data_IF_882683171892
#
_entry.id   IF_882683171892
#
_cell.length_a   1.000
_cell.length_b   1.000
_cell.length_c   1.000
_cell.angle_alpha   90.00
_cell.angle_beta   90.00
_cell.angle_gamma   90.00
#
_symmetry.space_group_name_H-M   'P 1'
#
loop_
_entity.id
_entity.type
_entity.pdbx_description
1 polymer ?
#
# COMPACT_ATOMS: atom_id res chain seq x y z
N UNK A 1 -9.76 15.41 -22.01
CA UNK A 1 -8.45 16.38 -21.30
C UNK A 1 -7.97 14.60 -20.15
N UNK A 2 -7.17 14.01 -19.94
CA UNK A 2 -6.87 13.02 -19.29
C UNK A 2 -6.11 13.68 -17.80
N UNK A 3 -7.07 12.83 -16.54
CA UNK A 3 -6.43 13.13 -15.40
C UNK A 3 -5.24 12.27 -14.93
N UNK A 4 -3.94 12.43 -14.88
CA UNK A 4 -3.60 11.13 -14.66
C UNK A 4 -3.12 11.16 -12.67
N UNK A 5 -3.40 10.12 -11.94
CA UNK A 5 -3.28 10.21 -10.56
C UNK A 5 -1.88 9.78 -10.12
N UNK A 6 -0.63 10.10 -9.60
CA UNK A 6 0.73 9.84 -9.84
C UNK A 6 1.38 10.21 -8.82
N UNK A 7 2.52 9.99 -9.02
CA UNK A 7 3.94 10.05 -8.10
C UNK A 7 4.12 8.86 -7.60
N UNK A 8 4.24 7.79 -8.63
CA UNK A 8 5.25 6.61 -8.36
C UNK A 8 5.78 6.51 -9.80
N UNK A 9 7.08 5.83 -9.31
CA UNK A 9 7.80 5.32 -10.72
C UNK A 9 6.82 4.80 -11.80
N UNK A 10 5.61 3.82 -11.77
CA UNK A 10 4.63 3.46 -12.57
C UNK A 10 4.37 4.84 -13.35
N UNK A 11 3.34 5.84 -12.79
CA UNK A 11 3.42 6.55 -13.38
C UNK A 11 4.28 7.22 -14.34
N UNK A 12 5.28 7.97 -13.46
CA UNK A 12 6.39 8.16 -14.55
C UNK A 12 6.42 7.09 -16.27
N UNK A 13 6.55 6.59 -15.93
CA UNK A 13 6.98 4.98 -16.97
C UNK A 13 5.72 5.17 -18.10
N UNK A 14 4.73 5.30 -17.81
CA UNK A 14 3.29 5.85 -17.88
C UNK A 14 3.25 6.88 -19.22
N UNK A 15 3.39 8.01 -18.13
CA UNK A 15 3.77 9.38 -18.97
C UNK A 15 4.67 9.32 -20.34
N UNK A 16 6.12 8.95 -19.66
CA UNK A 16 7.26 8.86 -20.76
C UNK A 16 6.53 7.99 -22.25
N UNK A 17 5.61 7.45 -22.62
CA UNK A 17 4.86 6.46 -23.01
C UNK A 17 4.07 7.35 -23.92
N UNK A 18 2.70 7.62 -22.93
CA UNK A 18 2.03 8.50 -23.31
C UNK A 18 1.78 9.88 -23.90
N UNK A 19 3.02 10.63 -23.32
CA UNK A 19 3.37 11.90 -23.91
C UNK A 19 3.63 12.34 -25.31
N UNK A 20 4.47 10.61 -25.91
CA UNK A 20 4.46 10.82 -27.20
C UNK A 20 3.22 10.55 -28.27
N UNK A 21 2.06 10.95 -27.85
CA UNK A 21 0.89 10.73 -28.57
C UNK A 21 0.06 11.46 -28.13
N UNK A 22 -0.17 11.90 -27.54
CA UNK A 22 -0.92 13.60 -26.63
C UNK A 22 -0.10 14.25 -25.19
N UNK A 23 -0.50 15.48 -25.72
CA UNK A 23 0.12 16.35 -24.26
C UNK A 23 -0.93 17.23 -22.96
N UNK A 24 -2.06 16.57 -23.54
CA UNK A 24 -3.53 17.11 -22.98
C UNK A 24 -3.91 16.35 -21.35
N UNK A 25 -2.58 16.40 -20.95
CA UNK A 25 -2.37 15.39 -19.43
C UNK A 25 -2.43 16.66 -18.36
N UNK A 26 -2.96 16.57 -17.06
CA UNK A 26 -2.83 16.90 -15.94
C UNK A 26 -2.71 15.67 -14.80
N UNK A 27 -1.64 16.37 -14.15
CA UNK A 27 -1.30 14.90 -12.90
C UNK A 27 -1.22 15.70 -11.56
N UNK A 28 -1.87 14.85 -11.19
CA UNK A 28 -2.21 15.10 -9.53
C UNK A 28 -0.91 14.17 -8.54
N UNK A 29 -0.49 14.73 -7.89
CA UNK A 29 0.34 13.59 -6.75
C UNK A 29 0.29 14.58 -5.62
N UNK A 30 0.32 13.39 -4.13
CA UNK A 30 -0.03 13.55 -3.04
C UNK A 30 1.16 13.99 -1.96
N UNK A 31 2.62 14.37 -3.11
CA UNK A 31 3.78 14.99 -2.44
C UNK A 31 4.48 15.58 -3.46
N UNK A 32 5.14 16.43 -2.72
CA UNK A 32 6.20 17.18 -3.51
C UNK A 32 7.28 16.47 -4.06
N UNK A 33 7.29 15.27 -3.37
CA UNK A 33 8.43 13.63 -4.13
C UNK A 33 7.86 13.58 -5.48
N UNK A 34 6.78 12.81 -5.07
CA UNK A 34 5.88 12.50 -6.53
C UNK A 34 6.07 13.34 -7.69
N UNK A 35 5.57 14.97 -7.56
CA UNK A 35 5.77 16.02 -8.67
C UNK A 35 7.46 15.75 -8.82
N UNK A 36 8.19 15.94 -8.01
CA UNK A 36 9.56 15.84 -8.62
C UNK A 36 10.58 14.47 -9.60
N UNK A 37 9.51 13.45 -9.18
CA UNK A 37 9.89 12.66 -10.33
C UNK A 37 9.32 12.81 -12.02
N UNK A 38 8.57 13.96 -11.89
CA UNK A 38 7.75 14.21 -13.12
C UNK A 38 8.54 15.55 -13.83
N UNK A 39 9.43 16.13 -12.67
CA UNK A 39 9.70 17.38 -13.71
C UNK A 39 10.59 17.94 -14.58
N UNK A 40 10.38 16.74 -15.20
CA UNK A 40 10.95 16.78 -16.82
C UNK A 40 10.20 16.28 -18.05
N UNK A 41 9.17 16.05 -17.43
CA UNK A 41 7.90 15.81 -18.02
C UNK A 41 7.36 16.46 -19.02
N UNK A 42 6.64 16.68 -20.36
CA UNK A 42 5.94 17.96 -20.70
C UNK A 42 4.53 17.75 -20.55
N UNK A 43 4.06 17.95 -19.32
CA UNK A 43 2.71 17.84 -18.62
C UNK A 43 2.69 18.37 -17.04
N UNK A 44 1.23 19.15 -17.18
CA UNK A 44 0.82 20.24 -15.84
C UNK A 44 0.71 19.20 -14.68
N UNK A 45 1.35 19.05 -13.64
CA UNK A 45 1.74 18.69 -11.94
C UNK A 45 1.26 19.30 -11.32
N UNK A 46 0.21 19.03 -10.33
CA UNK A 46 -0.16 19.47 -9.23
C UNK A 46 -0.36 18.82 -7.80
N UNK A 47 0.40 19.01 -7.19
CA UNK A 47 1.22 18.60 -6.09
C UNK A 47 0.40 18.74 -5.27
N UNK A 48 -1.05 18.61 -4.80
CA UNK A 48 -2.28 18.05 -3.80
C UNK A 48 -3.17 17.12 -3.84
N UNK A 49 -2.91 16.54 -2.11
CA UNK A 49 -3.77 15.51 -1.90
C UNK A 49 -5.51 16.67 -2.17
N UNK A 50 -6.35 16.08 -3.32
CA UNK A 50 -7.58 16.13 -2.93
C UNK A 50 -8.58 15.40 -2.51
N UNK A 51 -9.45 16.10 -2.08
CA UNK A 51 -10.71 15.35 -1.29
C UNK A 51 -11.61 15.08 -2.50
N UNK A 52 -12.84 14.04 -2.02
CA UNK A 52 -13.88 14.12 -2.72
C UNK A 52 -14.34 15.51 -3.86
N UNK A 53 -14.55 16.00 -2.29
CA UNK A 53 -15.28 17.45 -3.39
C UNK A 53 -14.42 18.20 -4.12
N UNK A 54 -12.81 18.11 -3.80
CA UNK A 54 -12.00 18.71 -4.62
C UNK A 54 -11.71 18.05 -5.89
N UNK A 55 -12.37 17.02 -5.84
CA UNK A 55 -12.13 15.56 -6.96
C UNK A 55 -12.87 16.48 -8.00
N UNK A 56 -14.30 16.39 -7.75
CA UNK A 56 -15.67 16.41 -8.40
C UNK A 56 -15.13 17.96 -9.16
N UNK A 57 -14.62 19.09 -8.24
CA UNK A 57 -14.20 20.59 -9.08
C UNK A 57 -13.38 20.64 -10.22
N UNK A 58 -12.69 19.65 -9.70
CA UNK A 58 -10.82 19.94 -10.32
C UNK A 58 -11.18 18.68 -11.92
N UNK A 59 -12.31 17.70 -11.71
CA UNK A 59 -12.88 16.91 -13.16
C UNK A 59 -13.41 18.14 -14.07
N UNK A 60 -14.53 19.03 -13.21
CA UNK A 60 -15.17 20.16 -13.86
C UNK A 60 -14.38 20.86 -14.33
N UNK A 61 -13.68 21.78 -14.33
CA UNK A 61 -12.86 22.78 -14.34
C UNK A 61 -11.78 22.76 -15.43
N UNK A 62 -11.51 21.77 -15.35
CA UNK A 62 -10.20 20.89 -16.43
C UNK A 62 -10.77 20.05 -17.15
N UNK A 63 -12.53 19.68 -17.38
CA UNK A 63 -13.01 19.01 -18.52
C UNK A 63 -12.57 17.96 -18.91
N UNK A 64 -12.05 17.27 -17.89
CA UNK A 64 -11.17 15.87 -17.22
C UNK A 64 -12.28 14.94 -17.71
N UNK A 65 -12.06 14.01 -19.07
CA UNK A 65 -12.95 12.71 -19.64
C UNK A 65 -12.60 11.78 -19.49
N UNK A 66 -11.29 11.50 -19.01
CA UNK A 66 -10.46 10.18 -18.38
C UNK A 66 -9.81 10.24 -17.42
N UNK A 67 -10.20 9.06 -16.45
CA UNK A 67 -8.85 9.38 -15.25
C UNK A 67 -8.23 8.21 -15.70
N UNK A 68 -7.07 8.31 -14.94
CA UNK A 68 -6.33 7.36 -15.37
C UNK A 68 -5.08 7.08 -13.77
N UNK A 69 -5.75 5.82 -12.92
CA UNK A 69 -5.23 6.10 -11.83
C UNK A 69 -3.85 5.15 -11.39
N UNK A 70 -3.11 5.78 -11.58
CA UNK A 70 -1.20 5.41 -11.22
C UNK A 70 -0.62 5.33 -9.64
N UNK A 71 -1.88 5.91 -9.02
CA UNK A 71 -1.53 5.73 -7.06
C UNK A 71 -1.02 4.81 -6.99
N UNK A 72 -0.19 4.80 -5.81
CA UNK A 72 0.21 3.06 -4.90
C UNK A 72 -0.82 2.73 -4.83
N UNK A 73 -0.71 1.33 -4.75
CA UNK A 73 -1.66 0.27 -4.06
C UNK A 73 -2.57 0.11 -2.80
N UNK A 74 -1.46 0.73 -1.63
CA UNK A 74 -2.30 1.16 -0.84
C UNK A 74 -2.83 2.53 -0.11
N UNK A 75 -3.07 3.28 -1.24
CA UNK A 75 -3.80 4.51 -1.82
C UNK A 75 -5.02 4.33 -1.61
N UNK A 76 -5.67 3.49 -1.11
CA UNK A 76 -7.41 3.05 -1.14
C UNK A 76 -8.37 4.46 -0.98
N UNK A 77 -8.01 5.29 -0.35
CA UNK A 77 -8.85 6.41 -0.15
C UNK A 77 -8.92 7.12 -1.92
N UNK A 78 -7.93 7.52 -2.08
CA UNK A 78 -7.65 8.24 -3.93
C UNK A 78 -8.75 7.65 -5.06
N UNK A 79 -8.22 6.27 -4.74
CA UNK A 79 -8.59 5.29 -5.98
C UNK A 79 -9.76 5.11 -5.70
N UNK A 80 -10.88 4.63 -4.68
CA UNK A 80 -12.19 5.03 -3.98
C UNK A 80 -13.16 6.43 -4.63
N UNK A 81 -12.05 7.01 -4.15
CA UNK A 81 -12.89 8.89 -4.52
C UNK A 81 -12.86 8.44 -5.87
N UNK A 82 -11.96 8.32 -6.60
CA UNK A 82 -11.81 8.58 -8.09
C UNK A 82 -12.84 7.41 -8.56
N UNK A 83 -13.16 6.58 -8.60
CA UNK A 83 -13.86 5.70 -9.11
C UNK A 83 -15.77 6.33 -8.62
N UNK A 84 -16.00 7.21 -7.70
CA UNK A 84 -16.59 7.26 -7.09
C UNK A 84 -17.30 8.73 -7.76
N UNK A 85 -16.04 9.58 -8.16
CA UNK A 85 -16.28 10.48 -9.18
C UNK A 85 -16.56 10.63 -10.92
N UNK A 86 -16.03 8.65 -11.10
CA UNK A 86 -15.74 8.58 -12.09
C UNK A 86 -17.48 8.55 -12.77
N UNK A 87 -17.96 7.38 -11.81
CA UNK A 87 -19.24 7.33 -11.96
C UNK A 87 -20.41 8.12 -11.99
N UNK A 88 -20.10 9.27 -10.91
CA UNK A 88 -20.81 10.39 -10.71
C UNK A 88 -20.96 11.27 -12.33
N UNK A 89 -20.04 11.28 -13.02
CA UNK A 89 -19.29 12.25 -13.88
C UNK A 89 -19.57 11.40 -15.00
N UNK A 90 -20.00 10.30 -15.05
CA UNK A 90 -19.98 9.10 -16.30
C UNK A 90 -18.78 9.68 -17.29
N UNK A 91 -17.50 9.41 -16.50
CA UNK A 91 -16.24 9.60 -17.28
C UNK A 91 -15.15 8.16 -17.01
N UNK A 92 -14.56 8.25 -18.31
CA UNK A 92 -14.20 6.55 -18.07
C UNK A 92 -12.67 6.31 -17.32
N UNK A 93 -12.63 5.58 -16.52
CA UNK A 93 -12.02 5.28 -14.99
C UNK A 93 -10.78 4.21 -15.51
N UNK A 94 -9.68 4.13 -15.82
CA UNK A 94 -8.77 3.55 -15.61
C UNK A 94 -7.79 3.26 -14.59
N UNK A 95 -7.27 1.98 -13.86
CA UNK A 95 -6.36 1.63 -12.97
C UNK A 95 -5.38 0.53 -13.53
N UNK A 96 -4.33 0.89 -13.48
CA UNK A 96 -2.66 -0.12 -13.14
C UNK A 96 -2.45 -0.12 -11.84
N UNK A 97 -1.76 -1.54 -11.91
CA UNK A 97 -2.06 -2.50 -10.54
C UNK A 97 -1.13 -3.61 -11.43
N UNK A 98 0.43 -3.51 -10.99
CA UNK A 98 1.12 -4.88 -11.43
C UNK A 98 0.75 -6.00 -11.17
N UNK A 99 0.70 -7.15 -11.76
CA UNK A 99 0.58 -8.11 -11.11
C UNK A 99 1.75 -8.41 -9.92
N UNK A 100 1.18 -8.92 -8.41
CA UNK A 100 1.81 -9.25 -7.84
C UNK A 100 2.06 -10.54 -7.59
N UNK A 101 3.44 -11.04 -7.34
CA UNK A 101 4.03 -12.33 -7.38
C UNK A 101 3.60 -12.49 -5.63
N UNK A 102 2.42 -13.12 -5.50
CA UNK A 102 2.34 -13.61 -4.16
C UNK A 102 3.08 -14.95 -3.66
N UNK A 103 4.34 -14.51 -2.68
CA UNK A 103 5.01 -15.51 -1.88
C UNK A 103 4.04 -16.02 -0.94
N UNK A 104 3.76 -17.36 -1.13
CA UNK A 104 2.62 -17.70 0.17
C UNK A 104 3.77 -18.55 1.09
N UNK A 105 3.70 -18.51 1.94
CA UNK A 105 4.34 -19.11 2.65
C UNK A 105 3.77 -20.90 3.16
N UNK A 106 3.90 -21.88 3.75
CA UNK A 106 3.29 -22.97 3.78
C UNK A 106 2.60 -23.09 4.73
N UNK A 107 2.34 -22.08 5.75
CA UNK A 107 1.42 -21.97 6.91
C UNK A 107 1.43 -20.21 6.92
N UNK A 108 -0.24 -20.03 6.89
CA UNK A 108 -0.56 -18.72 6.73
C UNK A 108 -2.02 -18.57 6.93
N UNK A 109 -2.40 -17.86 7.76
CA UNK A 109 -3.98 -17.06 7.49
C UNK A 109 -4.00 -15.77 7.08
N UNK A 110 -5.22 -15.07 6.82
CA UNK A 110 -5.38 -14.19 5.86
C UNK A 110 -6.26 -13.33 6.33
N UNK A 111 -6.56 -12.00 6.66
CA UNK A 111 -7.09 -10.95 7.09
C UNK A 111 -7.75 -9.93 6.47
N UNK A 112 -8.95 -9.30 5.63
CA UNK A 112 -9.26 -8.54 5.38
C UNK A 112 -9.00 -6.68 5.73
N UNK A 113 -9.12 -7.13 7.53
CA UNK A 113 -9.48 -5.89 8.15
C UNK A 113 -8.42 -6.09 9.49
N UNK A 114 -8.26 -4.97 10.43
CA UNK A 114 -6.98 -4.91 11.18
C UNK A 114 -7.82 -5.60 12.44
N UNK A 115 -9.07 -5.31 12.57
CA UNK A 115 -9.92 -5.86 13.93
C UNK A 115 -10.37 -7.22 13.82
N UNK A 116 -10.69 -7.80 12.55
CA UNK A 116 -10.45 -9.22 12.67
C UNK A 116 -9.36 -9.77 12.82
N UNK A 117 -8.34 -9.77 12.73
CA UNK A 117 -6.56 -9.92 13.11
C UNK A 117 -6.37 -10.00 14.41
N UNK A 118 -6.71 -8.72 14.41
CA UNK A 118 -6.79 -8.58 16.32
C UNK A 118 -7.50 -10.01 17.19
N UNK A 119 -8.35 -9.72 16.74
CA UNK A 119 -9.43 -10.26 17.37
C UNK A 119 -8.88 -11.89 17.75
N UNK A 120 -8.49 -12.51 16.01
CA UNK A 120 -7.75 -13.75 16.01
C UNK A 120 -6.85 -13.89 16.90
N UNK A 121 -6.10 -12.94 16.62
CA UNK A 121 -4.92 -12.72 17.59
C UNK A 121 -4.84 -13.01 19.30
N UNK A 122 -6.16 -12.49 20.03
CA UNK A 122 -6.09 -12.72 21.25
C UNK A 122 -6.17 -14.06 21.89
N UNK A 123 -7.26 -14.80 20.94
CA UNK A 123 -7.20 -16.15 20.75
C UNK A 123 -5.74 -17.42 20.49
N UNK A 124 -4.56 -17.03 20.29
CA UNK A 124 -3.90 -17.59 20.04
C UNK A 124 -2.70 -17.84 21.06
N UNK A 125 -1.94 -18.31 21.13
CA UNK A 125 -0.97 -19.28 22.23
C UNK A 125 0.46 -19.27 21.61
N UNK A 126 1.29 -18.04 22.05
CA UNK A 126 2.58 -17.92 21.95
C UNK A 126 2.97 -16.28 21.66
N UNK A 127 4.04 -15.91 21.25
CA UNK A 127 4.59 -14.69 21.19
C UNK A 127 4.26 -14.33 19.71
N UNK A 128 3.90 -13.21 19.50
CA UNK A 128 3.60 -12.74 17.88
C UNK A 128 4.21 -11.41 17.66
N UNK A 129 5.21 -11.64 16.42
CA UNK A 129 5.44 -10.49 16.00
C UNK A 129 4.59 -9.88 15.10
N UNK A 130 4.78 -8.44 15.08
CA UNK A 130 4.25 -7.48 14.14
C UNK A 130 4.93 -6.60 13.84
N UNK A 131 4.72 -6.33 12.64
CA UNK A 131 5.66 -5.50 11.57
C UNK A 131 4.55 -4.83 10.68
N UNK A 132 3.63 -4.79 10.68
CA UNK A 132 2.71 -3.89 10.11
C UNK A 132 3.06 -2.28 10.07
N UNK A 133 4.06 -1.82 10.90
CA UNK A 133 4.12 -0.77 10.85
C UNK A 133 3.61 0.14 12.43
N UNK A 134 3.75 1.37 12.61
CA UNK A 134 3.07 2.00 13.92
C UNK A 134 1.57 2.63 13.75
N UNK A 135 1.00 2.73 12.63
CA UNK A 135 -0.39 3.31 12.52
C UNK A 135 -1.39 1.85 12.99
N UNK A 136 -0.89 0.64 13.28
CA UNK A 136 -1.95 0.18 13.29
C UNK A 136 -2.13 -0.18 14.91
N UNK A 137 -0.82 0.18 15.65
CA UNK A 137 -0.85 0.20 16.86
C UNK A 137 -1.93 0.26 17.96
N UNK A 138 -2.38 1.25 17.61
CA UNK A 138 -3.55 1.25 18.41
C UNK A 138 -4.88 0.94 18.76
N UNK A 139 -4.82 -0.01 17.43
CA UNK A 139 -6.44 -0.82 17.29
C UNK A 139 -5.72 -2.63 18.29
N UNK A 140 -4.11 -2.47 18.65
CA UNK A 140 -4.40 -3.90 20.01
C UNK A 140 -4.47 -3.56 21.09
N UNK A 141 -4.59 -2.29 21.82
CA UNK A 141 -4.97 -1.66 23.10
C UNK A 141 -5.76 -2.29 24.02
N UNK A 142 -6.81 -2.98 23.57
CA UNK A 142 -7.46 -3.39 24.17
C UNK A 142 -7.60 -5.50 24.34
N UNK A 143 -6.16 -5.57 24.15
CA UNK A 143 -6.14 -6.94 24.05
C UNK A 143 -5.83 -7.19 25.15
N UNK A 144 -6.29 -8.55 26.00
CA UNK A 144 -5.78 -9.21 27.34
C UNK A 144 -4.33 -10.04 27.29
N UNK A 145 -3.53 -10.04 25.99
CA UNK A 145 -3.02 -11.05 25.91
C UNK A 145 -1.58 -10.06 25.08
N UNK A 146 -1.53 -8.66 26.03
CA UNK A 146 -0.41 -7.82 25.39
C UNK A 146 1.04 -8.19 25.09
N UNK A 147 1.34 -9.34 26.11
CA UNK A 147 2.40 -8.99 27.04
C UNK A 147 3.16 -10.17 26.43
N UNK A 148 2.91 -10.88 25.02
CA UNK A 148 2.98 -11.59 23.58
C UNK A 148 3.22 -10.94 22.68
N UNK A 149 3.53 -9.64 22.32
CA UNK A 149 3.33 -9.05 21.04
C UNK A 149 4.78 -8.11 20.91
N UNK A 150 5.21 -8.32 20.02
CA UNK A 150 7.02 -8.02 20.11
C UNK A 150 6.75 -6.83 18.61
N UNK A 151 6.47 -5.52 18.93
CA UNK A 151 6.40 -4.77 17.46
C UNK A 151 7.66 -4.34 17.28
N UNK A 152 7.95 -4.48 16.05
CA UNK A 152 8.98 -4.16 15.03
C UNK A 152 8.73 -2.75 14.54
N UNK A 153 9.32 -1.84 14.54
CA UNK A 153 8.76 -0.17 13.85
C UNK A 153 10.18 0.44 13.41
N UNK A 154 9.76 1.80 13.10
CA UNK A 154 11.04 2.80 12.99
C UNK A 154 11.45 3.00 14.40
N UNK A 155 12.67 3.19 14.16
CA UNK A 155 13.26 3.93 15.61
C UNK A 155 13.41 5.13 15.36
N UNK A 156 11.80 5.69 15.85
CA UNK A 156 11.55 7.16 15.86
C UNK A 156 10.75 7.33 17.27
N UNK A 157 11.19 7.94 18.21
CA UNK A 157 10.56 7.96 19.51
C UNK A 157 9.14 8.30 19.59
N UNK A 158 8.49 8.76 18.71
CA UNK A 158 6.79 8.72 18.51
C UNK A 158 6.46 7.60 18.35
N UNK A 159 7.32 6.91 17.32
CA UNK A 159 6.73 5.36 17.50
C UNK A 159 6.67 4.35 18.26
N UNK A 160 7.95 4.48 18.97
CA UNK A 160 8.08 3.63 20.70
C UNK A 160 7.18 4.62 21.43
N UNK A 161 6.90 5.88 21.70
CA UNK A 161 5.79 6.34 21.98
C UNK A 161 4.27 5.41 22.00
N UNK A 162 3.63 5.21 20.62
CA UNK A 162 2.80 5.14 20.48
C UNK A 162 2.73 2.99 21.01
N UNK A 163 3.66 2.51 21.03
CA UNK A 163 3.82 1.24 21.54
C UNK A 163 3.34 1.33 23.23
N UNK A 164 4.11 1.97 23.69
CA UNK A 164 3.84 2.46 25.39
C UNK A 164 2.87 3.02 25.84
N UNK A 165 2.43 3.84 24.71
CA UNK A 165 0.79 4.57 25.07
C UNK A 165 -0.39 3.45 25.37
N UNK A 166 -0.13 2.10 24.37
CA UNK A 166 -1.02 1.09 24.77
C UNK A 166 -0.38 -0.36 25.60
N UNK A 167 0.35 0.56 26.34
CA UNK A 167 0.59 -0.83 27.49
C UNK A 167 1.70 -1.57 27.09
N UNK A 168 2.62 -1.77 25.82
CA UNK A 168 3.69 -2.38 25.47
C UNK A 168 4.78 -1.84 26.21
N UNK A 169 5.65 -3.18 26.97
CA UNK A 169 6.71 -3.08 27.77
C UNK A 169 8.02 -2.48 26.56
N UNK A 170 8.93 -2.08 27.43
CA UNK A 170 10.20 -1.88 26.61
C UNK A 170 10.97 -2.92 25.85
N UNK A 171 10.67 -4.12 26.22
CA UNK A 171 11.19 -5.30 26.45
C UNK A 171 10.67 -5.71 24.83
N UNK A 172 9.32 -5.26 24.69
CA UNK A 172 8.48 -6.20 23.63
C UNK A 172 8.38 -4.80 22.31
N UNK A 173 9.32 -4.47 22.29
CA UNK A 173 9.46 -3.05 21.21
C UNK A 173 11.12 -2.97 20.53
N UNK A 174 11.01 -3.71 19.51
CA UNK A 174 12.18 -3.79 18.43
C UNK A 174 11.88 -2.65 17.30
N UNK A 175 12.65 -1.22 17.45
CA UNK A 175 12.74 -0.60 17.09
C UNK A 175 14.30 -0.78 15.86
N UNK A 176 13.93 -0.89 14.86
CA UNK A 176 14.92 -1.04 13.76
C UNK A 176 14.13 -0.16 12.10
N UNK A 177 15.14 -0.08 11.39
CA UNK A 177 14.85 0.49 10.39
C UNK A 177 15.53 -0.64 9.01
N UNK A 178 14.76 -1.52 8.47
CA UNK A 178 15.01 -2.24 7.34
C UNK A 178 15.75 -1.65 6.05
N UNK A 179 15.73 -2.30 4.80
CA UNK A 179 15.00 -4.09 4.96
C UNK A 179 15.74 -5.26 5.28
N UNK A 180 15.14 -6.11 6.34
CA UNK A 180 16.02 -6.62 7.02
C UNK A 180 16.13 -8.06 6.04
N UNK A 181 17.58 -8.85 5.99
CA UNK A 181 17.46 -10.11 5.41
C UNK A 181 17.17 -10.76 6.55
N UNK A 182 16.93 -12.17 5.55
CA UNK A 182 16.28 -13.54 6.10
C UNK A 182 16.82 -14.01 7.36
N UNK A 183 18.02 -13.96 7.51
CA UNK A 183 19.16 -14.26 8.98
C UNK A 183 18.80 -13.53 9.92
N UNK A 184 18.18 -11.94 9.66
CA UNK A 184 17.96 -11.01 10.47
C UNK A 184 16.24 -11.35 11.30
N UNK A 185 15.69 -12.22 10.66
CA UNK A 185 14.20 -12.28 10.50
C UNK A 185 14.47 -13.51 11.39
N UNK A 186 15.22 -14.56 10.61
CA UNK A 186 15.47 -15.82 11.68
C UNK A 186 15.84 -15.32 13.04
N UNK A 187 16.94 -14.70 13.32
CA UNK A 187 17.39 -14.19 14.58
C UNK A 187 16.52 -13.31 15.36
N UNK A 188 15.41 -12.47 15.23
CA UNK A 188 14.38 -11.92 16.26
C UNK A 188 13.15 -13.53 15.98
N UNK A 189 12.98 -14.00 15.10
CA UNK A 189 12.13 -15.15 15.29
C UNK A 189 12.24 -16.15 16.59
N UNK A 190 13.68 -16.60 16.62
CA UNK A 190 14.02 -17.40 17.46
C UNK A 190 14.28 -16.63 18.66
N UNK A 191 15.13 -15.13 18.57
CA UNK A 191 15.57 -14.77 20.26
C UNK A 191 13.92 -14.41 20.98
N UNK A 192 13.14 -14.36 20.05
CA UNK A 192 11.88 -14.07 21.07
C UNK A 192 11.01 -15.33 21.06
N UNK A 193 11.35 -16.07 20.86
CA UNK A 193 10.34 -17.29 20.42
C UNK A 193 9.03 -17.31 19.86
N UNK A 194 8.98 -16.40 18.90
CA UNK A 194 7.89 -15.88 18.07
C UNK A 194 7.28 -17.59 17.30
N UNK A 195 5.81 -17.56 17.34
CA UNK A 195 5.10 -18.38 16.78
C UNK A 195 3.86 -18.01 15.61
N UNK A 196 4.07 -16.63 15.36
CA UNK A 196 3.03 -15.74 14.63
C UNK A 196 3.92 -14.61 14.44
N UNK A 197 3.99 -14.37 12.85
CA UNK A 197 4.43 -13.28 12.44
C UNK A 197 3.52 -12.43 11.80
N UNK A 198 3.14 -11.48 12.21
CA UNK A 198 2.05 -10.67 11.12
C UNK A 198 2.71 -9.47 10.60
N UNK A 199 2.34 -9.53 9.34
CA UNK A 199 2.68 -8.95 8.04
C UNK A 199 1.92 -8.29 7.20
N UNK A 200 1.67 -7.24 6.44
CA UNK A 200 1.45 -7.02 4.97
C UNK A 200 1.62 -7.66 4.16
N UNK A 201 0.37 -8.36 3.10
CA UNK A 201 1.00 -8.88 2.20
C UNK A 201 1.19 -7.88 1.10
N UNK A 202 2.16 -7.69 1.02
CA UNK A 202 3.12 -6.65 -0.02
C UNK A 202 3.95 -7.65 -0.88
N UNK A 203 3.49 -7.35 -1.82
CA UNK A 203 4.48 -8.08 -3.36
C UNK A 203 6.14 -8.22 -2.77
N UNK A 204 7.64 -8.35 -3.93
CA UNK A 204 8.47 -8.38 -3.99
C UNK A 204 9.26 -6.86 -3.84
N UNK A 205 8.24 -5.77 -3.36
CA UNK A 205 9.13 -4.51 -2.25
C UNK A 205 9.52 -4.54 -0.96
N UNK A 206 10.29 -4.95 -0.52
CA UNK A 206 10.52 -4.68 1.25
C UNK A 206 11.03 -5.57 1.97
N UNK A 207 11.03 -6.52 1.60
CA UNK A 207 11.72 -7.83 2.47
C UNK A 207 10.88 -8.59 2.98
N UNK A 208 10.16 -8.91 2.08
CA UNK A 208 8.63 -10.06 2.28
C UNK A 208 9.02 -11.09 2.14
N UNK A 209 10.08 -11.57 1.09
CA UNK A 209 10.42 -12.79 0.77
C UNK A 209 11.54 -13.20 1.49
N UNK A 210 11.98 -12.56 2.76
CA UNK A 210 12.93 -12.88 3.12
C UNK A 210 12.40 -13.24 5.01
N UNK A 211 11.48 -12.63 5.00
CA UNK A 211 10.26 -12.57 6.37
C UNK A 211 9.58 -13.84 6.04
N UNK A 212 9.17 -14.46 4.78
CA UNK A 212 8.67 -15.66 4.45
C UNK A 212 9.23 -16.58 4.40
N UNK A 213 10.57 -16.46 4.26
CA UNK A 213 11.21 -17.76 3.89
C UNK A 213 11.86 -17.91 5.18
N UNK A 214 11.72 -17.16 5.96
CA UNK A 214 12.61 -17.23 7.93
C UNK A 214 11.62 -17.97 8.42
N UNK A 215 10.25 -17.55 8.51
CA UNK A 215 8.87 -17.94 8.72
C UNK A 215 9.04 -19.37 8.43
N UNK A 216 8.80 -20.20 7.30
CA UNK A 216 8.76 -21.24 6.78
C UNK A 216 9.97 -22.32 7.65
N UNK A 217 11.30 -21.68 7.22
CA UNK A 217 11.89 -22.58 7.65
C UNK A 217 12.40 -22.35 9.19
N UNK A 218 11.67 -21.95 9.90
CA UNK A 218 11.17 -22.16 11.21
C UNK A 218 10.23 -22.55 11.71
N UNK A 219 9.11 -22.85 10.60
CA UNK A 219 7.92 -23.44 10.83
C UNK A 219 6.52 -22.94 11.59
N UNK A 220 6.95 -21.18 11.80
CA UNK A 220 5.92 -20.90 12.31
C UNK A 220 4.99 -20.41 11.64
N UNK A 221 3.55 -19.69 11.93
CA UNK A 221 2.76 -19.25 11.35
C UNK A 221 2.85 -17.67 10.68
N UNK A 222 2.70 -17.28 9.16
CA UNK A 222 2.63 -15.86 9.00
C UNK A 222 0.65 -15.30 9.00
N UNK A 223 0.84 -14.37 9.45
CA UNK A 223 -0.92 -13.61 9.52
C UNK A 223 -0.76 -12.87 8.51
N UNK A 224 -1.24 -12.77 7.60
CA UNK A 224 -1.25 -11.32 6.55
C UNK A 224 -2.84 -11.21 6.55
N UNK A 225 -2.26 -9.59 7.09
CA UNK A 225 -3.58 -8.24 6.67
C UNK A 225 -3.53 -8.19 5.18
N UNK A 226 -4.17 -8.77 4.66
CA UNK A 226 -4.48 -8.40 2.81
C UNK A 226 -4.95 -7.15 2.86
N UNK A 227 -4.50 -6.37 1.71
CA UNK A 227 -5.40 -4.97 0.95
C UNK A 227 -6.58 -5.13 0.84
N UNK A 228 -7.17 -4.17 1.06
CA UNK A 228 -8.84 -4.39 0.60
C UNK A 228 -8.88 -4.37 -0.71
N UNK A 229 -9.43 -5.81 -1.37
CA UNK A 229 -9.92 -5.59 -3.14
C UNK A 229 -10.64 -4.50 -3.39
N UNK A 230 -10.37 -3.58 -4.25
CA UNK A 230 -11.03 -2.58 -4.72
C UNK A 230 -11.23 -3.30 -6.06
N UNK A 231 -12.81 -3.08 -6.59
CA UNK A 231 -13.27 -3.51 -7.94
C UNK A 231 -12.85 -3.02 -8.88
N UNK A 232 -11.83 -2.71 -9.43
CA UNK A 232 -11.71 -1.58 -10.51
C UNK A 232 -12.42 -1.75 -11.74
N UNK A 233 -13.26 -0.68 -12.26
CA UNK A 233 -13.64 -0.65 -13.35
C UNK A 233 -12.56 -1.42 -14.74
N UNK A 234 -11.73 -0.65 -14.92
CA UNK A 234 -10.68 -0.84 -15.77
C UNK A 234 -9.06 -1.05 -15.14
N UNK A 235 -8.77 -2.33 -14.68
CA UNK A 235 -7.36 -2.58 -14.29
C UNK A 235 -6.93 -3.45 -15.14
N UNK A 236 -4.84 -2.78 -15.66
CA UNK A 236 -4.34 -3.28 -16.89
C UNK A 236 -3.24 -3.54 -16.11
N UNK A 237 -2.46 -4.41 -15.92
CA UNK A 237 -1.11 -5.28 -15.40
C UNK A 237 -0.07 -4.50 -16.36
N UNK A 238 -0.16 -4.45 -17.38
CA UNK A 238 0.99 -3.78 -18.33
C UNK A 238 0.80 -2.15 -18.67
N UNK A 239 1.80 -1.31 -18.68
CA UNK A 239 1.58 0.17 -18.90
C UNK A 239 1.34 -0.04 -20.48
N UNK A 240 1.51 -0.62 -21.24
CA UNK A 240 1.62 -0.97 -23.12
C UNK A 240 -0.22 -1.55 -23.24
N UNK A 241 -0.05 -1.74 -22.61
CA UNK A 241 -2.06 -2.37 -22.59
C UNK A 241 -2.51 -1.32 -22.67
N UNK A 242 -2.15 -0.63 -21.45
CA UNK A 242 -3.31 0.56 -20.80
C UNK A 242 -3.06 1.86 -21.64
N UNK A 243 -1.89 2.37 -21.99
CA UNK A 243 -1.36 3.08 -23.05
C UNK A 243 -2.57 3.39 -24.16
N UNK A 244 -2.72 1.51 -24.91
CA UNK A 244 -2.65 1.84 -26.24
C UNK A 244 -4.64 1.46 -26.06
N UNK A 245 -5.09 1.23 -24.58
CA UNK A 245 -6.80 1.62 -24.41
C UNK A 245 -7.09 3.10 -24.54
N UNK A 246 -6.32 3.59 -23.61
CA UNK A 246 -6.30 5.13 -23.85
C UNK A 246 -6.58 5.72 -24.95
N UNK A 247 -5.78 5.44 -25.63
CA UNK A 247 -5.40 6.13 -27.28
C UNK A 247 -6.40 5.82 -28.22
N UNK A 248 -7.17 4.16 -27.71
CA UNK A 248 -7.84 3.76 -29.23
C UNK A 248 -9.28 4.52 -28.77
N UNK A 249 -9.71 5.03 -27.61
CA UNK A 249 -11.11 5.30 -26.90
C UNK A 249 -11.33 6.84 -27.31
N UNK A 250 -10.41 7.41 -28.19
CA UNK A 250 -10.32 9.48 -29.09
C UNK A 250 -10.30 8.61 -30.38
N UNK A 251 -10.73 7.75 -30.61
CA UNK A 251 -11.30 7.51 -31.82
C UNK A 251 -12.65 7.38 -32.08
N UNK A 252 -13.54 7.64 -31.42
CA UNK A 252 -14.78 7.52 -31.92
C UNK A 252 -15.68 9.52 -31.86
#
# INVERSE_FOLDING_TARGET
>A
MIWVIGGTKDSRDFLEKIVKSTTDIIVTTATEYGGKLLENLPVKTLCKKLTYSMMLDFVKENSIDKIVDLSHPYAIEVSQNAIEVSKELQIEYFRFEREEISFLPQKYTEFDNIESLVEYLEGVEGNILVTLGSNNIPHFSKLKNLGNFYFRILPKWDMVKKCEDIGILPKNIIAMQGPFSKNINKAMIEQYDIKYLVTKQAGDTGGEREKIEAADELEIEVIFLIRPHINYPNCYNSIEKLVKKILNDHRK
#
